data_IF_817891079216
#
_entry.id   IF_817891079216
#
_cell.length_a   1.000
_cell.length_b   1.000
_cell.length_c   1.000
_cell.angle_alpha   90.00
_cell.angle_beta   90.00
_cell.angle_gamma   90.00
#
_symmetry.space_group_name_H-M   'P 1'
#
loop_
_entity.id
_entity.type
_entity.pdbx_description
1 polymer ?
#
# COMPACT_ATOMS: atom_id res chain seq x y z
N UNK A 1 -1.99 6.85 -4.85
CA UNK A 1 -1.02 6.32 -4.98
C UNK A 1 -0.19 7.16 -6.31
N UNK A 2 0.79 7.07 -6.30
CA UNK A 2 1.46 7.47 -8.11
C UNK A 2 1.73 6.74 -8.80
N UNK A 3 1.23 6.12 -9.88
CA UNK A 3 1.76 5.43 -10.96
C UNK A 3 2.97 5.20 -10.93
N UNK A 4 3.11 4.11 -12.03
CA UNK A 4 5.02 3.86 -11.45
C UNK A 4 5.53 4.74 -13.01
N UNK A 5 4.64 5.02 -14.05
CA UNK A 5 5.02 5.81 -15.10
C UNK A 5 5.10 7.19 -14.63
N UNK A 6 4.16 7.79 -14.21
CA UNK A 6 3.87 9.20 -13.44
C UNK A 6 5.27 9.39 -12.24
N UNK A 7 5.82 8.36 -11.39
CA UNK A 7 6.89 8.27 -10.50
C UNK A 7 7.94 8.83 -11.65
N UNK A 8 7.99 8.17 -12.34
CA UNK A 8 9.41 7.77 -13.76
C UNK A 8 9.22 9.39 -14.24
N UNK A 9 8.41 9.62 -14.98
CA UNK A 9 8.25 11.17 -15.49
C UNK A 9 7.93 12.41 -14.46
N UNK A 10 8.02 11.89 -12.86
CA UNK A 10 8.99 13.29 -12.18
C UNK A 10 10.17 13.26 -12.02
N UNK A 11 10.72 11.81 -12.46
CA UNK A 11 12.18 12.10 -12.35
C UNK A 11 12.96 11.78 -13.78
N UNK A 12 12.06 11.80 -14.91
CA UNK A 12 13.04 12.07 -15.89
C UNK A 12 13.49 10.85 -16.45
N UNK A 13 12.90 10.00 -16.03
CA UNK A 13 13.11 8.74 -16.02
C UNK A 13 12.53 7.55 -17.36
N UNK A 14 12.69 6.30 -17.88
CA UNK A 14 12.04 5.92 -18.34
C UNK A 14 11.58 4.77 -17.53
N UNK A 15 10.59 4.03 -17.03
CA UNK A 15 9.86 3.10 -16.14
C UNK A 15 10.55 2.21 -16.12
N UNK A 16 12.00 1.96 -17.05
CA UNK A 16 12.71 0.50 -16.90
C UNK A 16 13.54 1.37 -16.06
N UNK A 17 14.28 2.15 -16.66
CA UNK A 17 15.15 2.62 -15.47
C UNK A 17 14.80 3.13 -13.85
N UNK A 18 14.05 3.19 -13.99
CA UNK A 18 13.06 4.20 -12.87
C UNK A 18 12.92 3.11 -12.09
N UNK A 19 12.52 1.26 -12.64
CA UNK A 19 11.94 0.48 -11.93
C UNK A 19 13.53 -0.49 -11.55
N UNK A 20 14.64 -0.56 -12.24
CA UNK A 20 15.63 -1.06 -11.79
C UNK A 20 16.72 -0.07 -11.13
N UNK A 21 16.51 1.08 -10.34
CA UNK A 21 17.14 1.96 -9.68
C UNK A 21 16.65 1.96 -8.48
N UNK A 22 15.06 1.90 -8.68
CA UNK A 22 14.38 2.11 -7.09
C UNK A 22 14.40 0.65 -6.57
N UNK A 23 14.40 -0.76 -7.36
CA UNK A 23 14.55 -1.89 -6.97
C UNK A 23 15.90 -2.13 -6.65
N UNK A 24 17.08 -1.76 -7.34
CA UNK A 24 18.46 -1.40 -6.48
C UNK A 24 18.75 -1.24 -5.08
N UNK A 25 17.94 -0.10 -5.05
CA UNK A 25 18.04 1.21 -4.21
C UNK A 25 17.27 0.39 -2.48
N UNK A 26 16.24 0.35 -2.44
CA UNK A 26 14.99 -0.58 -1.92
C UNK A 26 15.01 -1.73 -1.11
N UNK A 27 15.56 -2.91 -2.21
CA UNK A 27 15.41 -4.29 -2.40
C UNK A 27 13.79 -4.88 -2.93
N UNK A 28 12.78 -3.95 -3.13
CA UNK A 28 11.73 -3.86 -3.27
C UNK A 28 10.85 -3.22 -5.05
N UNK A 29 10.44 -4.13 -5.74
CA UNK A 29 9.85 -3.53 -6.71
C UNK A 29 9.06 -2.34 -6.62
N UNK A 30 9.43 -1.18 -6.64
CA UNK A 30 8.00 0.19 -6.63
C UNK A 30 6.61 -0.07 -6.84
N UNK A 31 6.05 -0.81 -7.32
CA UNK A 31 4.71 -1.38 -7.23
C UNK A 31 4.74 -1.54 -5.99
N UNK A 32 5.39 -3.31 -5.83
CA UNK A 32 5.33 -3.66 -4.45
C UNK A 32 5.35 -2.99 -3.33
N UNK A 33 6.41 -2.19 -3.56
CA UNK A 33 6.54 -0.77 -2.35
C UNK A 33 5.65 0.28 -1.87
N UNK A 34 5.22 0.67 -3.20
CA UNK A 34 3.46 1.29 -3.14
C UNK A 34 2.55 0.52 -2.19
N UNK A 35 2.22 -0.70 -2.65
CA UNK A 35 1.39 -1.48 -1.77
C UNK A 35 1.75 -1.54 -0.65
N UNK A 36 3.01 -1.68 -0.06
CA UNK A 36 3.22 -1.63 0.96
C UNK A 36 2.94 -0.50 1.87
N UNK A 37 3.14 1.03 1.32
CA UNK A 37 3.16 1.85 1.84
C UNK A 37 1.96 2.09 2.30
N UNK A 38 1.06 2.04 0.98
CA UNK A 38 -0.67 2.05 1.45
C UNK A 38 -0.84 0.93 2.28
N UNK A 39 -0.81 0.07 2.48
CA UNK A 39 -1.18 -0.72 3.50
C UNK A 39 -0.81 -0.18 5.04
N UNK A 40 0.25 -0.02 5.15
CA UNK A 40 0.76 0.90 6.50
C UNK A 40 0.23 2.28 7.01
N UNK A 41 0.06 2.97 5.60
CA UNK A 41 -1.03 4.28 5.69
C UNK A 41 -2.09 3.96 6.96
N UNK A 42 -2.80 2.07 6.35
CA UNK A 42 -4.17 1.94 6.57
C UNK A 42 -3.95 1.50 8.43
N UNK A 43 -2.88 1.59 8.73
CA UNK A 43 -2.71 1.37 10.50
C UNK A 43 -2.60 2.74 11.03
N UNK A 44 -2.71 3.83 10.75
CA UNK A 44 -2.90 4.91 11.43
C UNK A 44 -4.26 5.48 10.75
N UNK A 45 -5.04 5.76 9.79
CA UNK A 45 -6.60 5.47 9.92
C UNK A 45 -7.29 4.39 10.20
N UNK A 46 -7.04 3.48 10.95
CA UNK A 46 -7.47 2.12 11.81
C UNK A 46 -7.84 2.96 13.43
N UNK A 47 -6.40 3.25 13.34
CA UNK A 47 -6.11 3.87 14.85
C UNK A 47 -6.60 5.14 14.97
N UNK A 48 -7.02 5.54 14.08
CA UNK A 48 -8.11 7.26 14.05
C UNK A 48 -9.82 6.65 13.56
N UNK A 49 -9.96 5.61 14.05
CA UNK A 49 -11.40 4.84 14.58
C UNK A 49 -11.77 4.47 12.62
N UNK A 50 -11.59 4.93 11.83
CA UNK A 50 -12.04 4.85 10.56
C UNK A 50 -12.53 3.01 10.54
N UNK A 51 -13.59 2.84 9.98
CA UNK A 51 -14.29 1.89 9.19
C UNK A 51 -13.45 0.69 8.36
N UNK A 52 -12.87 -0.87 8.59
CA UNK A 52 -12.57 -1.50 7.68
C UNK A 52 -12.67 -0.72 6.33
N UNK A 53 -14.20 -0.72 6.15
CA UNK A 53 -14.83 -0.75 4.68
C UNK A 53 -14.84 0.79 3.92
N UNK A 54 -14.75 1.93 5.05
CA UNK A 54 -14.29 3.13 4.46
C UNK A 54 -12.69 3.34 4.33
N UNK A 55 -11.77 2.55 4.92
CA UNK A 55 -9.95 2.66 4.66
C UNK A 55 -9.92 1.76 3.16
N UNK A 56 -10.84 0.57 2.94
CA UNK A 56 -10.57 0.10 1.27
C UNK A 56 -10.95 1.37 0.62
N UNK A 57 -12.07 1.50 0.55
CA UNK A 57 -12.36 2.03 -0.58
C UNK A 57 -11.56 3.75 -0.73
N UNK A 58 -11.19 4.41 0.49
CA UNK A 58 -10.26 5.81 0.59
C UNK A 58 -8.70 4.96 -0.09
N UNK A 59 -8.25 4.17 0.08
CA UNK A 59 -7.01 3.21 -0.74
C UNK A 59 -7.78 2.58 -1.97
N UNK A 60 -8.55 3.03 -2.78
CA UNK A 60 -8.90 2.57 -3.67
C UNK A 60 -8.96 1.02 -3.92
N UNK A 61 -9.58 0.50 -3.05
CA UNK A 61 -9.67 -0.73 -3.39
C UNK A 61 -10.92 -1.43 -3.84
N UNK A 62 -11.67 -2.18 -5.00
CA UNK A 62 -12.28 -2.68 -5.63
C UNK A 62 -13.74 -3.21 -4.65
N UNK A 63 -13.39 -3.63 -3.33
CA UNK A 63 -14.05 -3.82 -1.74
C UNK A 63 -13.02 -4.30 -0.79
N UNK A 64 -14.14 -4.18 0.61
CA UNK A 64 -13.24 -4.37 1.66
C UNK A 64 -12.60 -6.11 2.13
N UNK A 65 -13.19 -6.68 1.59
CA UNK A 65 -12.70 -8.07 1.11
C UNK A 65 -10.97 -8.29 0.70
N UNK A 66 -10.99 -7.39 -0.78
CA UNK A 66 -10.07 -7.25 -1.30
C UNK A 66 -8.84 -6.66 -0.59
N UNK A 67 -9.10 -5.46 0.35
CA UNK A 67 -8.69 -4.83 1.38
C UNK A 67 -7.65 -6.02 2.37
N UNK A 68 -8.93 -6.94 2.86
CA UNK A 68 -8.33 -7.60 4.10
C UNK A 68 -7.71 -8.28 3.74
N UNK A 69 -8.22 -9.37 2.55
CA UNK A 69 -6.98 -9.70 2.12
C UNK A 69 -5.11 -9.30 1.58
N UNK A 70 -5.22 -8.13 1.36
CA UNK A 70 -4.03 -7.64 0.85
C UNK A 70 -3.43 -6.80 2.51
N UNK A 71 -4.13 -6.71 3.28
CA UNK A 71 -3.72 -6.84 4.39
C UNK A 71 -3.00 -7.82 5.71
N UNK A 72 -4.27 -8.86 5.41
CA UNK A 72 -3.63 -10.19 5.99
C UNK A 72 -2.03 -10.60 5.36
N UNK A 73 -2.36 -10.58 4.27
CA UNK A 73 -1.07 -10.52 3.41
C UNK A 73 0.82 -10.13 3.46
N UNK A 74 0.27 -8.65 4.33
CA UNK A 74 1.54 -8.02 5.29
C UNK A 74 1.99 -8.46 6.33
N UNK A 75 0.67 -8.30 7.22
CA UNK A 75 0.75 -8.07 8.79
C UNK A 75 0.75 -9.33 9.22
N UNK A 76 0.09 -10.09 8.75
CA UNK A 76 -0.21 -12.00 8.91
C UNK A 76 -1.50 -11.59 9.77
N UNK A 77 -2.24 -10.36 9.86
CA UNK A 77 -3.24 -10.24 10.42
C UNK A 77 -4.63 -9.75 10.15
N UNK A 78 -5.79 -9.62 10.68
CA UNK A 78 -6.80 -8.66 9.73
C UNK A 78 -6.58 -7.23 10.25
N UNK A 79 -6.98 -6.21 9.96
CA UNK A 79 -7.70 -4.76 10.42
C UNK A 79 -8.17 -4.96 11.75
N UNK A 80 -9.64 -5.96 12.05
CA UNK A 80 -10.25 -5.77 13.14
C UNK A 80 -9.58 -6.94 14.52
N UNK A 81 -8.29 -7.64 13.90
CA UNK A 81 -7.90 -8.02 15.00
C UNK A 81 -6.34 -7.12 15.52
N UNK A 82 -5.98 -6.43 14.44
CA UNK A 82 -5.41 -5.43 14.91
C UNK A 82 -5.72 -4.65 15.77
N UNK A 83 -6.98 -3.62 15.49
CA UNK A 83 -7.42 -2.72 16.33
C UNK A 83 -7.72 -3.64 18.15
N UNK A 84 -7.85 -5.00 18.20
CA UNK A 84 -8.33 -5.34 19.62
C UNK A 84 -6.84 -5.74 20.11
N UNK A 85 -6.10 -5.86 19.50
CA UNK A 85 -4.59 -6.08 20.13
C UNK A 85 -3.93 -4.62 21.29
N UNK A 86 -4.39 -3.60 20.60
CA UNK A 86 -4.22 -2.07 21.51
C UNK A 86 -4.93 -1.50 22.45
#
# INVERSE_FOLDING_TARGET
MIPLKQAADYLLLSERTFSRLFLKYTGIPYTKWCLKARLLYSLELLVLGKTVTEIAFDLGYSSPSAFIHAFKSLFNTTPNQFIKTE
#
